data_IF_157140870542
#
_entry.id   IF_157140870542
#
_cell.length_a   1.000
_cell.length_b   1.000
_cell.length_c   1.000
_cell.angle_alpha   90.00
_cell.angle_beta   90.00
_cell.angle_gamma   90.00
#
_symmetry.space_group_name_H-M   'P 1'
#
loop_
_entity.id
_entity.type
_entity.pdbx_description
1 polymer ?
#
# COMPACT_ATOMS: atom_id res chain seq x y z
N UNK A 1 55.70 -60.75 -7.77
CA UNK A 1 54.23 -61.33 -7.13
C UNK A 1 53.64 -59.73 -7.01
N UNK A 2 52.24 -60.32 -8.03
CA UNK A 2 51.89 -58.72 -8.77
C UNK A 2 50.64 -58.17 -7.14
N UNK A 3 50.43 -57.45 -6.44
CA UNK A 3 49.44 -56.58 -5.92
C UNK A 3 48.47 -55.58 -6.70
N UNK A 4 47.15 -56.14 -7.00
CA UNK A 4 46.06 -55.03 -7.54
C UNK A 4 45.28 -54.30 -6.71
N UNK A 5 45.66 -52.66 -7.49
CA UNK A 5 44.80 -51.98 -6.96
C UNK A 5 43.42 -51.92 -7.16
N UNK A 6 42.75 -52.16 -5.99
CA UNK A 6 40.96 -51.87 -6.22
C UNK A 6 41.07 -50.37 -6.10
N UNK A 7 40.30 -50.07 -6.89
CA UNK A 7 39.59 -48.40 -6.51
C UNK A 7 38.32 -48.55 -6.18
N UNK A 8 37.73 -48.18 -5.50
CA UNK A 8 36.19 -48.11 -5.14
C UNK A 8 35.58 -46.61 -5.51
N UNK A 9 35.02 -46.36 -6.37
CA UNK A 9 34.37 -45.47 -6.25
C UNK A 9 32.90 -45.23 -5.81
N UNK A 10 32.74 -44.59 -4.49
CA UNK A 10 31.61 -44.00 -4.12
C UNK A 10 30.72 -43.36 -4.84
N UNK A 11 29.98 -43.17 -5.26
CA UNK A 11 28.31 -42.81 -6.44
C UNK A 11 27.77 -42.03 -5.02
N UNK A 12 27.75 -40.74 -4.85
CA UNK A 12 27.02 -40.15 -4.29
C UNK A 12 25.72 -39.83 -4.69
N UNK A 13 24.69 -40.84 -4.66
CA UNK A 13 23.25 -40.69 -4.98
C UNK A 13 22.62 -38.44 -5.15
N UNK A 14 23.27 -37.94 -5.58
CA UNK A 14 22.65 -35.78 -5.08
C UNK A 14 21.22 -36.18 -5.82
N UNK A 15 20.25 -36.20 -4.99
CA UNK A 15 18.83 -36.11 -4.41
C UNK A 15 18.27 -34.57 -4.87
N UNK A 16 17.89 -34.43 -6.27
CA UNK A 16 17.37 -33.38 -7.10
C UNK A 16 16.00 -33.21 -6.01
N UNK A 17 16.08 -32.45 -5.19
CA UNK A 17 14.60 -32.10 -4.78
C UNK A 17 14.01 -31.40 -5.28
N UNK A 18 12.59 -31.62 -6.31
CA UNK A 18 12.38 -31.22 -7.06
C UNK A 18 11.65 -29.71 -5.80
N UNK A 19 12.41 -28.48 -6.55
CA UNK A 19 11.99 -27.86 -5.91
C UNK A 19 10.27 -27.22 -6.91
N UNK A 20 9.52 -27.47 -6.63
CA UNK A 20 8.18 -27.21 -7.06
C UNK A 20 7.93 -25.71 -6.77
N UNK A 21 8.51 -25.54 -7.90
CA UNK A 21 7.51 -24.04 -8.40
C UNK A 21 6.34 -23.71 -7.82
N UNK A 22 6.17 -23.75 -6.45
CA UNK A 22 4.35 -22.81 -6.02
C UNK A 22 4.28 -22.34 -6.73
N UNK A 23 3.37 -21.87 -7.84
CA UNK A 23 2.69 -20.95 -8.51
C UNK A 23 1.54 -20.12 -7.31
N UNK A 24 2.04 -19.19 -7.17
CA UNK A 24 0.80 -18.69 -6.02
C UNK A 24 -0.58 -19.00 -7.14
N UNK A 25 -1.55 -19.19 -6.48
CA UNK A 25 -3.33 -19.07 -6.88
C UNK A 25 -3.33 -17.75 -7.62
N UNK A 26 -3.79 -18.06 -8.84
CA UNK A 26 -4.75 -16.86 -9.90
C UNK A 26 -5.33 -15.79 -8.56
N UNK A 27 -5.10 -14.59 -8.68
CA UNK A 27 -5.55 -13.73 -7.73
C UNK A 27 -6.32 -13.85 -6.66
N UNK A 28 -5.86 -12.94 -5.10
CA UNK A 28 -6.96 -13.04 -4.24
C UNK A 28 -8.06 -12.12 -4.42
N UNK A 29 -9.34 -12.45 -3.80
CA UNK A 29 -10.42 -11.33 -4.34
C UNK A 29 -10.06 -10.00 -3.89
N UNK A 30 -10.62 -9.54 -4.12
CA UNK A 30 -10.61 -7.92 -4.05
C UNK A 30 -11.50 -7.56 -2.81
N UNK A 31 -10.51 -6.24 -1.90
CA UNK A 31 -11.03 -6.19 -0.89
C UNK A 31 -12.54 -5.54 -0.71
N UNK A 32 -13.06 -5.97 -0.27
CA UNK A 32 -14.82 -5.47 0.09
C UNK A 32 -14.65 -4.41 1.20
N UNK A 33 -14.84 -3.34 0.52
CA UNK A 33 -14.77 -1.63 0.48
C UNK A 33 -15.60 -1.39 2.18
N UNK A 34 -17.04 -2.36 2.36
CA UNK A 34 -17.59 -1.60 3.44
C UNK A 34 -17.04 -2.49 4.95
N UNK A 35 -16.06 -3.88 4.94
CA UNK A 35 -15.23 -3.83 5.81
C UNK A 35 -14.28 -2.75 6.37
N UNK A 36 -14.02 -2.17 5.52
CA UNK A 36 -13.19 -0.90 5.88
C UNK A 36 -13.59 -0.29 7.58
N UNK A 37 -12.45 -0.43 8.22
CA UNK A 37 -13.20 0.23 9.92
C UNK A 37 -12.91 1.63 9.51
N UNK A 38 -13.04 2.91 10.49
CA UNK A 38 -13.24 4.05 10.59
C UNK A 38 -11.84 3.88 12.27
N UNK A 39 -11.24 5.07 11.34
CA UNK A 39 -9.91 5.34 12.61
C UNK A 39 -9.93 7.13 12.65
N UNK A 40 -9.11 7.52 13.47
CA UNK A 40 -8.98 8.73 13.71
C UNK A 40 -7.83 9.39 13.56
N UNK A 41 -6.76 8.78 13.60
CA UNK A 41 -5.24 8.92 14.12
C UNK A 41 -4.37 8.34 12.80
N UNK A 42 -3.47 8.79 12.69
CA UNK A 42 -2.26 8.09 11.63
C UNK A 42 -1.51 7.19 12.50
N UNK A 43 -2.22 6.45 13.20
CA UNK A 43 -1.43 5.37 14.63
C UNK A 43 -3.24 4.54 13.87
N UNK A 44 -4.05 4.83 13.54
CA UNK A 44 -5.08 4.14 13.77
C UNK A 44 -4.55 3.39 12.60
N UNK A 45 -4.37 4.27 11.11
CA UNK A 45 -4.19 4.25 9.32
C UNK A 45 -3.25 2.74 9.85
N UNK A 46 -1.97 3.07 10.09
CA UNK A 46 -0.57 2.51 10.19
C UNK A 46 -1.14 1.13 11.13
N UNK A 47 -1.66 1.05 11.96
CA UNK A 47 -2.30 -0.20 12.16
C UNK A 47 -2.84 -1.44 11.40
N UNK A 48 -4.04 -0.70 10.99
CA UNK A 48 -4.50 -1.44 10.08
C UNK A 48 -3.98 -1.64 8.78
N UNK A 49 -3.25 -0.82 8.24
CA UNK A 49 -2.88 -0.97 6.73
C UNK A 49 -1.88 -1.67 6.51
N UNK A 50 -0.73 -1.79 8.14
CA UNK A 50 0.85 -2.36 7.58
C UNK A 50 0.91 -3.39 9.15
N UNK A 51 0.45 -2.98 10.41
CA UNK A 51 1.06 -3.97 11.55
C UNK A 51 -0.35 -4.85 11.57
N UNK A 52 -1.86 -5.08 11.23
CA UNK A 52 -2.82 -5.84 10.99
C UNK A 52 -2.45 -7.16 10.30
N UNK A 53 -2.60 -8.13 10.79
CA UNK A 53 -1.96 -9.76 10.37
C UNK A 53 -3.64 -10.57 9.89
N UNK A 54 -4.09 -10.46 8.72
CA UNK A 54 -3.86 -10.19 7.61
C UNK A 54 -4.18 -8.42 7.49
N UNK A 55 -2.98 -7.60 6.85
CA UNK A 55 -3.83 -6.30 6.58
C UNK A 55 -4.54 -5.85 5.81
N UNK A 56 -5.65 -4.75 6.30
CA UNK A 56 -6.53 -4.40 5.42
C UNK A 56 -6.09 -3.37 4.15
N UNK A 57 -7.03 -3.11 3.42
CA UNK A 57 -6.32 -2.23 2.41
C UNK A 57 -7.14 -1.13 2.07
N UNK A 58 -7.99 -0.66 3.09
CA UNK A 58 -8.89 0.58 2.79
C UNK A 58 -9.34 0.86 4.50
N UNK A 59 -9.12 2.21 5.12
CA UNK A 59 -9.81 2.74 6.17
C UNK A 59 -10.52 3.96 6.21
N UNK A 60 -11.61 4.40 6.44
CA UNK A 60 -12.31 5.06 6.45
C UNK A 60 -11.90 6.27 8.05
N UNK A 61 -11.62 7.47 7.15
CA UNK A 61 -11.01 8.71 8.24
C UNK A 61 -11.89 9.42 9.23
N UNK A 62 -12.17 9.20 10.27
CA UNK A 62 -12.73 10.36 11.29
C UNK A 62 -12.40 11.22 11.50
N UNK A 63 -12.79 12.54 11.04
CA UNK A 63 -12.27 14.02 11.27
C UNK A 63 -13.31 15.10 10.74
N UNK A 64 -12.88 15.88 11.70
CA UNK A 64 -13.42 17.13 11.28
C UNK A 64 -13.13 18.12 9.99
N UNK A 65 -14.64 18.99 9.65
CA UNK A 65 -14.00 19.94 8.09
C UNK A 65 -13.44 20.61 8.49
N UNK A 66 -12.36 20.49 8.05
CA UNK A 66 -11.48 21.84 7.56
C UNK A 66 -11.71 23.31 6.34
N UNK A 67 -12.73 24.24 7.19
CA UNK A 67 -13.85 24.71 6.13
C UNK A 67 -14.41 23.83 5.59
N UNK A 68 -14.41 23.30 4.02
CA UNK A 68 -15.06 22.65 3.13
C UNK A 68 -14.24 21.33 2.85
N UNK A 69 -13.07 20.95 3.51
CA UNK A 69 -12.35 19.70 3.02
C UNK A 69 -12.45 18.95 4.42
N UNK A 70 -11.91 17.51 4.13
CA UNK A 70 -11.18 16.44 5.61
C UNK A 70 -11.05 15.28 4.58
N UNK A 71 -9.85 14.75 5.16
CA UNK A 71 -9.65 13.60 4.80
C UNK A 71 -10.89 12.45 5.37
N UNK A 72 -10.73 11.51 4.44
CA UNK A 72 -12.60 10.73 4.54
C UNK A 72 -11.90 9.10 4.43
N UNK A 73 -10.83 8.80 3.45
CA UNK A 73 -9.69 7.44 3.61
C UNK A 73 -8.78 7.60 3.51
N UNK A 74 -8.05 6.27 3.56
CA UNK A 74 -6.23 5.51 3.33
C UNK A 74 -6.63 4.45 2.97
N UNK A 75 -6.19 4.22 1.51
CA UNK A 75 -5.84 3.11 1.02
C UNK A 75 -4.63 2.60 -0.02
N UNK A 76 -4.55 1.62 -0.04
CA UNK A 76 -3.34 1.01 -0.53
C UNK A 76 -3.28 0.71 -2.13
N UNK A 77 -1.77 1.10 -2.48
CA UNK A 77 -1.79 1.04 -3.98
C UNK A 77 -0.73 0.63 -4.47
N UNK A 78 -0.62 -0.70 -4.71
CA UNK A 78 0.09 -2.02 -5.07
C UNK A 78 1.56 -0.78 -5.83
N UNK A 79 2.62 -1.01 -5.36
CA UNK A 79 3.67 -0.54 -6.13
C UNK A 79 4.32 -1.61 -7.31
N UNK A 80 5.24 -2.64 -6.78
CA UNK A 80 5.72 -4.10 -6.97
C UNK A 80 5.12 -5.06 -5.76
N UNK A 81 5.37 -6.47 -6.55
CA UNK A 81 5.40 -7.83 -5.85
C UNK A 81 7.28 -7.89 -6.04
N UNK A 82 7.89 -7.98 -4.98
CA UNK A 82 9.32 -8.64 -5.12
C UNK A 82 9.50 -9.97 -3.69
N UNK A 83 10.18 -10.95 -4.93
CA UNK A 83 10.30 -12.54 -4.13
C UNK A 83 11.39 -12.01 -3.93
N UNK A 84 12.08 -12.43 -2.55
CA UNK A 84 13.38 -12.35 -2.24
C UNK A 84 14.07 -13.71 -1.50
N UNK A 85 15.11 -13.93 -1.54
CA UNK A 85 15.78 -15.25 -0.89
C UNK A 85 16.86 -14.83 0.27
N UNK A 86 16.90 -13.40 0.19
CA UNK A 86 18.44 -13.17 1.26
C UNK A 86 17.26 -11.67 1.91
N UNK A 87 17.91 -11.44 3.13
CA UNK A 87 17.55 -9.77 3.87
C UNK A 87 18.44 -8.92 2.59
N UNK A 88 17.70 -7.93 2.01
CA UNK A 88 17.51 -6.62 0.99
C UNK A 88 17.59 -5.30 1.31
N UNK A 89 17.95 -4.69 0.85
CA UNK A 89 17.19 -3.21 1.12
C UNK A 89 17.31 -2.79 -0.70
N UNK A 90 15.84 -2.49 -1.40
CA UNK A 90 15.83 -2.55 -2.56
C UNK A 90 15.21 -1.13 -3.23
N UNK A 91 15.73 -0.61 -3.89
CA UNK A 91 15.32 0.58 -4.37
C UNK A 91 13.77 0.76 -5.07
N UNK A 92 12.99 1.32 -4.53
CA UNK A 92 11.41 1.82 -5.08
C UNK A 92 11.18 2.86 -5.40
N UNK A 93 10.48 2.75 -6.42
CA UNK A 93 10.46 4.27 -7.26
C UNK A 93 8.38 4.35 -6.80
N UNK A 94 8.25 5.28 -6.17
CA UNK A 94 6.72 5.44 -6.06
C UNK A 94 6.81 6.86 -6.16
N UNK A 95 5.39 7.43 -5.92
CA UNK A 95 4.58 8.61 -6.74
C UNK A 95 4.36 10.03 -5.05
N UNK A 96 4.52 10.86 -5.91
CA UNK A 96 3.92 12.42 -5.09
C UNK A 96 3.18 13.02 -6.00
N UNK A 97 2.67 14.08 -5.28
CA UNK A 97 1.47 15.09 -6.15
C UNK A 97 -0.13 14.29 -5.83
N UNK A 98 -0.45 14.79 -6.94
CA UNK A 98 -2.28 14.26 -7.13
C UNK A 98 -2.27 13.25 -7.69
N UNK A 99 -2.99 11.86 -7.20
CA UNK A 99 -3.29 10.72 -7.81
C UNK A 99 -3.55 11.03 -9.51
N UNK A 100 -3.53 10.49 -10.65
CA UNK A 100 -4.28 10.71 -12.23
C UNK A 100 -5.54 10.68 -12.52
N UNK A 101 -6.20 11.63 -12.42
CA UNK A 101 -7.57 11.86 -12.51
C UNK A 101 -8.34 12.84 -11.23
N UNK A 102 -7.55 12.73 -10.73
CA UNK A 102 -8.27 13.83 -9.48
C UNK A 102 -8.48 15.16 -9.19
N UNK A 103 -9.67 15.67 -8.86
CA UNK A 103 -9.55 17.11 -8.76
C UNK A 103 -8.29 17.78 -8.24
N UNK A 104 -7.94 18.42 -8.73
CA UNK A 104 -6.91 19.48 -7.83
C UNK A 104 -7.50 20.20 -6.80
N UNK A 105 -7.07 20.48 -6.21
CA UNK A 105 -7.54 21.23 -4.78
C UNK A 105 -6.67 22.41 -4.49
N UNK A 106 -7.14 23.67 -3.59
CA UNK A 106 -6.19 24.57 -3.09
C UNK A 106 -5.01 23.86 -2.33
N UNK A 107 -3.64 24.08 -2.64
CA UNK A 107 -2.77 23.01 -1.64
C UNK A 107 -2.53 23.70 -0.11
N UNK A 108 -2.98 24.78 -0.11
CA UNK A 108 -2.70 25.24 1.34
C UNK A 108 -3.89 25.14 2.01
N UNK A 109 -5.22 25.09 1.67
CA UNK A 109 -6.12 24.05 1.90
C UNK A 109 -5.79 22.97 2.56
N UNK A 110 -5.41 22.21 1.60
CA UNK A 110 -4.87 20.88 1.89
C UNK A 110 -3.95 20.73 3.20
N UNK A 111 -2.68 21.76 3.42
CA UNK A 111 -2.30 21.68 3.75
C UNK A 111 -2.39 22.13 5.49
N UNK A 112 -3.54 23.08 5.41
CA UNK A 112 -4.16 23.60 6.70
C UNK A 112 -5.06 22.09 7.31
N UNK A 113 -5.60 21.95 6.48
CA UNK A 113 -6.71 20.58 6.94
C UNK A 113 -5.64 19.42 7.26
N UNK A 114 -4.81 19.14 6.69
CA UNK A 114 -3.49 18.35 7.36
C UNK A 114 -2.80 18.49 8.71
N UNK A 115 -3.08 19.50 8.55
CA UNK A 115 -2.30 20.33 9.87
C UNK A 115 -3.22 20.15 11.32
N UNK A 116 -4.47 20.71 11.03
CA UNK A 116 -5.51 20.23 11.99
C UNK A 116 -6.33 18.87 12.00
N UNK A 117 -5.79 17.90 11.11
CA UNK A 117 -5.92 16.59 11.44
C UNK A 117 -4.92 15.71 11.69
N UNK A 118 -4.98 14.55 12.21
CA UNK A 118 -4.28 13.51 13.15
C UNK A 118 -4.29 12.64 11.92
N UNK A 119 -4.65 12.47 10.53
CA UNK A 119 -4.32 12.02 9.38
C UNK A 119 -4.09 13.48 8.34
N UNK A 120 -2.96 13.04 7.39
CA UNK A 120 -2.39 13.41 6.77
C UNK A 120 -1.59 13.42 5.39
N UNK A 121 -1.21 13.96 4.56
CA UNK A 121 -0.35 13.46 3.24
C UNK A 121 1.21 12.90 3.44
N UNK A 122 1.31 13.56 4.89
CA UNK A 122 2.93 13.44 4.91
C UNK A 122 3.84 14.15 4.56
N UNK A 123 3.82 14.17 2.95
CA UNK A 123 4.44 15.45 1.85
C UNK A 123 4.41 16.56 2.64
N UNK A 124 5.53 17.65 2.38
CA UNK A 124 5.94 18.51 2.49
C UNK A 124 5.46 19.39 1.30
N UNK A 125 4.51 19.72 0.86
CA UNK A 125 4.19 20.58 -0.45
C UNK A 125 4.50 22.39 -1.20
N UNK A 126 4.78 22.58 0.48
CA UNK A 126 5.12 24.23 0.14
C UNK A 126 3.74 24.94 -0.50
N UNK A 127 3.90 25.38 -1.88
CA UNK A 127 2.74 26.41 -1.93
C UNK A 127 1.80 25.73 -3.20
N UNK A 128 2.51 24.31 -3.80
CA UNK A 128 1.84 23.65 -4.69
C UNK A 128 1.69 22.34 -4.35
N UNK A 129 0.26 22.21 -4.77
CA UNK A 129 0.85 20.20 -4.72
C UNK A 129 0.95 19.92 -6.23
N UNK A 130 2.25 19.29 -7.21
CA UNK A 130 2.41 19.06 -8.32
C UNK A 130 1.13 18.00 -8.72
N UNK A 131 1.32 17.69 -10.46
CA UNK A 131 0.78 16.69 -10.87
C UNK A 131 1.63 15.68 -10.54
N UNK A 132 1.53 14.06 -10.76
CA UNK A 132 1.78 12.98 -10.23
C UNK A 132 3.58 13.51 -10.73
N UNK A 133 4.28 13.43 -9.68
CA UNK A 133 5.82 13.39 -9.75
C UNK A 133 6.25 11.68 -9.19
N UNK A 134 7.70 11.44 -9.98
CA UNK A 134 8.28 9.93 -9.14
C UNK A 134 9.51 10.20 -8.41
N UNK A 135 9.56 9.60 -7.33
CA UNK A 135 10.44 9.68 -6.50
C UNK A 135 10.92 8.10 -6.57
N UNK A 136 12.10 7.62 -5.76
CA UNK A 136 12.93 6.64 -5.18
C UNK A 136 13.11 7.12 -3.60
N UNK A 137 12.90 5.61 -3.21
CA UNK A 137 13.69 4.96 -1.77
C UNK A 137 13.78 3.66 -1.36
N UNK A 138 14.65 3.54 -0.30
CA UNK A 138 15.21 1.59 -0.56
C UNK A 138 13.77 1.27 0.88
N UNK A 139 13.62 0.22 0.31
CA UNK A 139 12.80 -0.41 1.48
C UNK A 139 13.39 -1.94 1.37
N UNK A 140 13.72 -1.83 2.93
CA UNK A 140 14.29 -2.94 3.61
C UNK A 140 12.93 -4.33 3.51
N UNK A 141 13.89 -5.37 2.57
CA UNK A 141 12.66 -6.24 2.83
C UNK A 141 13.45 -8.18 3.46
N UNK A 142 12.66 -8.82 4.03
CA UNK A 142 13.11 -10.37 4.53
C UNK A 142 13.59 -11.48 3.16
N UNK A 143 13.48 -12.43 3.78
CA UNK A 143 13.62 -13.65 2.83
C UNK A 143 11.87 -14.39 2.78
N UNK A 144 11.57 -14.32 1.99
CA UNK A 144 10.15 -14.50 0.90
C UNK A 144 9.57 -13.55 -0.17
N UNK A 145 8.00 -13.88 -0.32
CA UNK A 145 7.44 -12.74 -1.59
C UNK A 145 6.62 -11.45 -0.53
N UNK A 146 7.21 -10.29 -1.03
CA UNK A 146 6.95 -9.20 -0.40
C UNK A 146 6.16 -8.35 -1.56
N UNK A 147 4.62 -7.54 -0.99
CA UNK A 147 4.13 -6.90 -2.15
C UNK A 147 4.62 -5.30 -0.73
N UNK A 148 4.89 -4.52 -2.12
CA UNK A 148 5.55 -2.82 -1.69
C UNK A 148 3.86 -2.08 -1.98
N UNK A 149 3.48 -1.72 -0.62
CA UNK A 149 2.46 -0.85 -1.27
C UNK A 149 2.85 1.23 -0.72
N UNK A 150 2.56 1.56 -1.16
CA UNK A 150 1.96 3.17 -1.27
C UNK A 150 0.64 3.51 -0.91
N UNK A 151 0.46 4.49 0.04
CA UNK A 151 -1.38 4.70 0.45
C UNK A 151 -1.63 6.22 -0.38
N UNK A 152 -2.64 5.90 -0.80
CA UNK A 152 -3.51 7.31 -1.00
C UNK A 152 -4.26 7.36 -0.38
N UNK A 153 -4.09 9.35 -0.37
CA UNK A 153 -5.07 9.75 1.22
C UNK A 153 -6.03 10.59 0.12
N UNK A 154 -7.24 10.19 0.64
CA UNK A 154 -9.10 11.00 -0.04
C UNK A 154 -9.38 11.90 0.80
N UNK A 155 -9.35 12.79 0.03
CA UNK A 155 -10.46 14.06 0.61
C UNK A 155 -11.76 14.07 0.47
N UNK A 156 -12.59 14.32 1.02
CA UNK A 156 -14.21 14.60 0.91
C UNK A 156 -14.35 16.42 0.56
N UNK A 157 -15.09 16.94 -0.28
CA UNK A 157 -15.11 18.48 -0.01
C UNK A 157 -16.69 18.26 -0.22
N UNK A 158 -17.27 19.50 0.88
CA UNK A 158 -18.40 19.83 0.74
C UNK A 158 -18.87 21.01 0.32
N UNK A 159 -19.60 21.61 -0.11
CA UNK A 159 -21.14 20.81 -0.40
C UNK A 159 -21.35 19.82 -1.19
N UNK A 160 -20.46 19.86 -2.21
CA UNK A 160 -20.06 19.06 -3.78
C UNK A 160 -20.05 17.42 -3.66
N UNK A 161 -19.88 16.69 -2.39
CA UNK A 161 -19.60 15.56 -2.41
C UNK A 161 -18.63 14.63 -3.10
N UNK A 162 -17.62 16.23 -3.94
CA UNK A 162 -16.48 15.70 -4.67
C UNK A 162 -15.55 14.69 -3.88
N UNK A 163 -14.55 14.58 -4.40
CA UNK A 163 -13.44 13.90 -3.79
C UNK A 163 -12.02 14.60 -4.61
N UNK A 164 -10.93 14.52 -3.79
CA UNK A 164 -9.80 15.11 -4.28
C UNK A 164 -8.60 13.70 -3.55
N UNK A 165 -7.75 13.44 -4.03
CA UNK A 165 -6.81 12.12 -3.96
C UNK A 165 -5.38 12.56 -3.87
N UNK A 166 -4.54 12.77 -3.06
CA UNK A 166 -2.93 12.63 -2.90
C UNK A 166 -2.23 11.43 -2.75
N UNK A 167 -1.01 11.17 -3.47
CA UNK A 167 -0.34 10.14 -2.69
C UNK A 167 0.03 10.45 -1.44
N UNK A 168 0.32 9.21 -0.40
CA UNK A 168 1.12 9.47 1.37
C UNK A 168 2.66 9.71 0.89
N UNK A 169 3.15 10.08 1.69
CA UNK A 169 4.64 9.64 1.77
C UNK A 169 4.75 8.51 2.84
N UNK A 170 4.43 7.03 2.37
CA UNK A 170 4.41 6.18 2.98
C UNK A 170 4.60 5.19 2.10
N UNK A 171 6.26 4.31 2.12
CA UNK A 171 5.84 2.99 1.71
C UNK A 171 6.62 1.66 2.23
N UNK A 172 6.38 0.94 2.32
CA UNK A 172 6.39 -0.23 3.27
C UNK A 172 5.52 -1.61 2.58
N UNK A 173 6.89 -2.83 3.19
CA UNK A 173 6.78 -4.03 2.36
C UNK A 173 5.56 -4.67 3.58
N UNK A 174 4.62 -5.88 3.12
CA UNK A 174 4.12 -6.77 3.71
C UNK A 174 4.41 -8.27 3.07
N UNK A 175 4.73 -9.14 3.62
CA UNK A 175 4.85 -10.34 3.47
C UNK A 175 3.87 -10.94 2.36
N UNK A 176 3.52 -11.42 1.71
CA UNK A 176 2.44 -12.11 0.68
C UNK A 176 1.41 -12.94 1.71
N UNK A 177 2.36 -13.62 2.88
CA UNK A 177 1.56 -15.03 3.92
C UNK A 177 0.62 -13.80 4.60
N UNK A 178 0.69 -12.56 4.84
CA UNK A 178 -0.24 -11.77 5.78
C UNK A 178 -1.17 -10.60 5.19
N UNK A 179 -1.20 -11.36 3.50
CA UNK A 179 -2.19 -10.30 2.94
C UNK A 179 -3.82 -11.36 2.17
N UNK A 180 -4.80 -11.47 2.99
CA UNK A 180 -5.72 -11.96 2.24
C UNK A 180 -6.88 -11.88 0.76
N UNK A 181 -6.45 -10.73 0.47
CA UNK A 181 -7.52 -9.64 -0.57
C UNK A 181 -6.50 -8.93 -1.33
N UNK A 182 -6.99 -8.20 -2.75
CA UNK A 182 -6.32 -7.76 -3.43
C UNK A 182 -6.47 -6.14 -3.01
N UNK A 183 -5.99 -5.01 -3.51
CA UNK A 183 -6.44 -3.65 -2.89
C UNK A 183 -7.27 -3.53 -4.45
N UNK A 184 -7.94 -2.63 -4.15
CA UNK A 184 -9.55 -2.24 -4.50
C UNK A 184 -8.55 -1.10 -6.12
N UNK A 185 -8.98 -1.16 -7.28
CA UNK A 185 -8.56 0.00 -8.11
C UNK A 185 -8.82 1.36 -7.60
N UNK A 186 -7.97 2.50 -8.25
CA UNK A 186 -8.45 4.01 -7.66
C UNK A 186 -9.94 4.35 -7.84
N UNK A 187 -10.41 4.14 -9.10
CA UNK A 187 -12.30 3.80 -9.10
C UNK A 187 -13.14 3.12 -8.63
N UNK A 188 -12.85 2.33 -7.91
CA UNK A 188 -14.01 1.90 -7.26
C UNK A 188 -13.84 2.34 -5.59
N UNK A 189 -12.45 2.33 -5.45
CA UNK A 189 -12.54 3.54 -4.13
C UNK A 189 -12.96 4.44 -4.27
N UNK A 190 -12.95 5.56 -5.25
CA UNK A 190 -13.69 6.55 -5.48
C UNK A 190 -15.26 6.65 -5.99
N UNK A 191 -15.78 5.16 -6.38
CA UNK A 191 -17.38 5.13 -6.74
C UNK A 191 -17.77 5.12 -5.43
N UNK A 192 -17.35 3.98 -4.55
CA UNK A 192 -17.68 3.86 -3.02
C UNK A 192 -17.41 5.01 -2.27
N UNK A 193 -16.83 5.78 -1.91
CA UNK A 193 -16.67 7.11 -1.35
C UNK A 193 -17.70 7.97 -1.83
N UNK A 194 -17.57 8.22 -3.55
CA UNK A 194 -18.66 8.95 -3.71
C UNK A 194 -20.29 8.48 -3.44
N UNK A 195 -20.16 7.41 -3.68
CA UNK A 195 -21.72 6.76 -3.64
C UNK A 195 -22.15 6.00 -2.38
N UNK A 196 -22.60 4.67 -1.98
CA UNK A 196 -22.69 3.93 -0.92
C UNK A 196 -22.12 4.01 0.37
N UNK A 197 -20.88 4.55 0.56
CA UNK A 197 -19.92 5.00 1.01
C UNK A 197 -19.95 6.39 1.77
N UNK A 198 -20.99 7.18 1.32
CA UNK A 198 -20.67 8.64 1.04
C UNK A 198 -21.13 8.92 2.52
N UNK A 199 -22.59 8.08 3.29
CA UNK A 199 -22.90 8.30 4.46
C UNK A 199 -21.82 8.35 5.47
N UNK A 200 -21.07 7.32 5.57
CA UNK A 200 -19.87 6.87 6.52
C UNK A 200 -19.03 8.48 6.23
N UNK A 201 -19.13 9.33 5.59
CA UNK A 201 -18.50 10.93 5.67
C UNK A 201 -18.80 11.39 6.89
N UNK A 202 -19.60 10.75 7.77
CA UNK A 202 -19.88 11.84 8.59
C UNK A 202 -19.30 11.99 10.26
#
# INVERSE_FOLDING_TARGET
MSTSSTSIQGHIPSSCIPTTKESLPEGRPAFYLDNSIIVDTSYGVDSRLKLMVPADHCVLIDSNYYQSIKPIAVYHKLIKEIPSTSPQSVPITYYKGWVPGSSSFNASTIQACDDQSNVGNLFNYGSSIPSQTTLSKNVDIGIGTFEIYQTILVYGVSPSFSVCSVYRDDLYAINVTNIRTDPNPDSDVISYLTGRGASRWH
#
